data_IF_651492193534
#
_entry.id   IF_651492193534
#
_cell.length_a   1.000
_cell.length_b   1.000
_cell.length_c   1.000
_cell.angle_alpha   90.00
_cell.angle_beta   90.00
_cell.angle_gamma   90.00
#
_symmetry.space_group_name_H-M   'P 1'
#
loop_
_entity.id
_entity.type
_entity.pdbx_description
1 polymer ?
#
# COMPACT_ATOMS: atom_id res chain seq x y z
N UNK A 1 51.88 59.46 -14.93
CA UNK A 1 51.16 58.92 -15.95
C UNK A 1 50.50 57.68 -15.18
N UNK A 2 49.13 57.45 -15.10
CA UNK A 2 49.09 56.05 -14.31
C UNK A 2 48.19 55.15 -15.40
N UNK A 3 48.92 53.91 -15.14
CA UNK A 3 48.65 52.75 -15.53
C UNK A 3 47.46 52.07 -14.58
N UNK A 4 46.13 51.93 -15.17
CA UNK A 4 44.86 51.53 -14.38
C UNK A 4 45.29 50.02 -15.06
N UNK A 5 44.97 49.41 -13.61
CA UNK A 5 45.30 47.24 -14.17
C UNK A 5 43.76 47.13 -13.84
N UNK A 6 42.91 46.30 -15.13
CA UNK A 6 41.94 45.73 -15.04
C UNK A 6 41.83 44.16 -14.12
N UNK A 7 41.54 44.51 -12.44
CA UNK A 7 41.26 42.95 -12.16
C UNK A 7 40.11 42.63 -12.75
N UNK A 8 40.05 41.28 -13.30
CA UNK A 8 39.25 41.08 -13.71
C UNK A 8 37.97 39.70 -12.44
N UNK A 9 37.31 40.04 -12.12
CA UNK A 9 36.61 39.32 -10.96
C UNK A 9 35.76 38.09 -11.74
N UNK A 10 36.28 36.92 -11.76
CA UNK A 10 35.68 35.71 -12.26
C UNK A 10 34.90 35.55 -10.91
N UNK A 11 33.29 35.78 -11.52
CA UNK A 11 32.13 35.26 -10.26
C UNK A 11 32.28 33.75 -10.75
N UNK A 12 32.55 33.12 -9.59
CA UNK A 12 32.58 31.67 -9.34
C UNK A 12 30.70 31.38 -8.98
N UNK A 13 30.33 31.17 -10.31
CA UNK A 13 29.22 30.54 -9.82
C UNK A 13 28.96 29.05 -8.94
N UNK A 14 28.97 29.17 -7.82
CA UNK A 14 28.85 27.67 -7.37
C UNK A 14 27.38 27.22 -7.49
N UNK A 15 27.28 26.58 -8.48
CA UNK A 15 26.22 25.05 -8.80
C UNK A 15 25.80 24.79 -8.12
N UNK A 16 25.64 24.87 -6.37
CA UNK A 16 25.10 24.02 -5.64
C UNK A 16 24.14 23.25 -6.35
N UNK A 17 24.39 22.27 -7.18
CA UNK A 17 23.23 21.07 -7.31
C UNK A 17 22.72 20.50 -6.47
N UNK A 18 21.91 21.57 -5.17
CA UNK A 18 20.80 20.68 -4.37
C UNK A 18 20.56 19.43 -4.78
N UNK A 19 21.17 18.52 -4.27
CA UNK A 19 20.66 16.92 -4.12
C UNK A 19 19.28 17.15 -3.37
N UNK A 20 18.06 16.74 -4.49
CA UNK A 20 16.99 16.70 -3.76
C UNK A 20 16.33 15.78 -2.82
N UNK A 21 16.70 15.23 -1.81
CA UNK A 21 16.92 14.36 -1.12
C UNK A 21 14.85 13.92 -1.21
N UNK A 22 15.24 12.68 -2.05
CA UNK A 22 14.01 11.87 -2.55
C UNK A 22 13.09 11.34 -1.16
N UNK A 23 11.78 11.40 -1.15
CA UNK A 23 10.92 11.29 0.12
C UNK A 23 11.39 9.65 0.12
N UNK A 24 10.76 9.38 0.80
CA UNK A 24 10.13 7.92 1.52
C UNK A 24 8.62 7.94 1.47
N UNK A 25 8.11 6.89 1.00
CA UNK A 25 6.35 7.09 1.32
C UNK A 25 6.57 5.80 2.18
N UNK A 26 6.12 4.90 3.42
CA UNK A 26 6.42 3.58 3.70
C UNK A 26 4.59 3.47 3.54
N UNK A 27 4.24 2.61 2.92
CA UNK A 27 2.73 2.32 2.60
C UNK A 27 2.40 1.07 2.74
N UNK A 28 1.99 0.90 4.50
CA UNK A 28 1.08 -0.06 5.18
C UNK A 28 -0.38 -0.25 4.47
N UNK A 29 -0.68 -1.60 4.36
CA UNK A 29 -1.38 -2.28 3.45
C UNK A 29 -2.35 -3.31 2.98
N UNK A 30 -3.17 -4.04 3.20
CA UNK A 30 -3.72 -5.24 3.48
C UNK A 30 -4.92 -5.40 2.23
N UNK A 31 -4.72 -6.33 1.65
CA UNK A 31 -5.37 -6.71 0.10
C UNK A 31 -6.56 -7.41 0.44
N UNK A 32 -7.39 -7.22 2.15
CA UNK A 32 -8.61 -7.59 2.43
C UNK A 32 -9.48 -5.92 2.43
N UNK A 33 -9.01 -5.14 2.04
CA UNK A 33 -10.07 -3.61 2.25
C UNK A 33 -9.90 -3.25 1.01
N UNK A 34 -10.86 -2.70 0.23
CA UNK A 34 -11.20 -2.46 -0.98
C UNK A 34 -10.64 -0.73 -0.91
N UNK A 35 -10.70 0.30 -0.06
CA UNK A 35 -9.84 1.07 0.12
C UNK A 35 -8.68 1.14 -0.27
N UNK A 36 -8.14 -0.40 0.35
CA UNK A 36 -6.11 -0.48 0.12
C UNK A 36 -6.58 -0.40 -1.71
N UNK A 37 -6.92 -1.72 -1.98
CA UNK A 37 -6.96 -1.34 -3.55
C UNK A 37 -7.42 -0.29 -4.44
N UNK A 38 -7.94 0.49 -3.90
CA UNK A 38 -8.07 1.68 -4.66
C UNK A 38 -7.36 2.83 -4.42
N UNK A 39 -6.41 2.92 -3.07
CA UNK A 39 -5.23 3.19 -2.44
C UNK A 39 -3.82 2.65 -4.07
N UNK A 40 -4.09 1.63 -3.75
CA UNK A 40 -3.10 1.13 -4.67
C UNK A 40 -2.80 1.18 -5.92
N UNK A 41 -3.70 1.36 -6.52
CA UNK A 41 -4.30 2.20 -7.95
C UNK A 41 -3.89 3.76 -7.69
N UNK A 42 -3.94 4.26 -6.87
CA UNK A 42 -4.11 5.81 -6.83
C UNK A 42 -1.82 5.46 -6.89
N UNK A 43 -1.76 5.08 -6.28
CA UNK A 43 -0.12 5.03 -5.60
C UNK A 43 0.34 4.63 -6.75
N UNK A 44 0.03 3.62 -7.72
CA UNK A 44 0.71 3.19 -8.79
C UNK A 44 0.89 4.64 -9.79
N UNK A 45 -0.28 5.36 -9.91
CA UNK A 45 -0.45 6.19 -10.74
C UNK A 45 0.27 7.52 -10.39
N UNK A 46 0.53 7.40 -8.69
CA UNK A 46 1.31 8.77 -8.31
C UNK A 46 2.89 8.31 -8.81
N UNK A 47 3.27 6.89 -8.99
CA UNK A 47 4.36 6.59 -9.12
C UNK A 47 5.27 7.38 -10.24
N UNK A 48 4.17 7.04 -11.71
CA UNK A 48 4.27 7.68 -13.10
C UNK A 48 4.44 9.16 -13.16
N UNK A 49 4.22 9.50 -12.16
CA UNK A 49 4.12 11.26 -12.30
C UNK A 49 5.16 12.32 -11.19
N UNK A 50 5.72 11.36 -10.26
CA UNK A 50 6.35 11.53 -9.36
C UNK A 50 7.60 10.73 -8.57
N UNK A 51 8.89 11.19 -8.26
CA UNK A 51 9.66 10.48 -8.03
C UNK A 51 9.52 10.56 -6.25
N UNK A 52 10.01 9.35 -5.82
CA UNK A 52 10.07 8.92 -4.29
C UNK A 52 10.67 7.37 -4.07
N UNK A 53 10.83 7.23 -2.84
CA UNK A 53 11.05 5.85 -2.70
C UNK A 53 9.71 4.80 -1.96
N UNK A 54 9.13 4.59 -2.16
CA UNK A 54 8.37 3.17 -1.78
C UNK A 54 8.64 1.94 -1.16
N UNK A 55 8.03 2.04 0.07
CA UNK A 55 8.38 1.07 1.16
C UNK A 55 7.10 0.59 1.56
N UNK A 56 6.80 -0.94 0.61
CA UNK A 56 6.18 -1.71 1.00
C UNK A 56 5.96 -2.47 2.53
N UNK A 57 4.82 -2.13 3.38
CA UNK A 57 4.49 -2.44 4.54
C UNK A 57 3.06 -3.67 4.61
N UNK A 58 3.25 -4.91 4.46
CA UNK A 58 2.37 -5.44 4.58
C UNK A 58 1.91 -5.97 5.57
N UNK A 59 0.38 -6.15 6.42
CA UNK A 59 0.34 -5.99 7.23
C UNK A 59 -1.11 -6.94 7.62
N UNK A 60 -1.82 -6.79 8.67
CA UNK A 60 -2.90 -7.22 9.29
C UNK A 60 -4.25 -6.37 9.34
N UNK A 61 -4.94 -6.17 8.90
CA UNK A 61 -5.97 -5.11 9.48
C UNK A 61 -6.96 -5.64 10.24
N UNK A 62 -7.28 -7.13 10.55
CA UNK A 62 -7.80 -7.55 11.04
C UNK A 62 -7.43 -7.81 12.65
N UNK A 63 -5.76 -7.75 12.28
CA UNK A 63 -5.40 -7.72 13.93
C UNK A 63 -5.15 -6.16 14.40
N UNK A 64 -5.57 -5.06 13.85
CA UNK A 64 -5.32 -4.18 14.38
C UNK A 64 -7.15 -3.66 14.79
N UNK A 65 -7.84 -4.13 13.98
CA UNK A 65 -9.28 -4.22 14.76
C UNK A 65 -9.70 -4.96 15.89
N UNK A 66 -8.98 -6.05 16.15
CA UNK A 66 -9.21 -6.93 17.27
C UNK A 66 -8.34 -6.10 18.81
N UNK A 67 -7.21 -5.49 18.30
CA UNK A 67 -6.29 -4.97 19.34
C UNK A 67 -6.65 -3.24 19.96
N UNK A 68 -7.40 -2.64 18.75
CA UNK A 68 -6.99 -1.21 18.74
C UNK A 68 -8.27 -0.76 18.43
N UNK A 69 -9.00 -0.84 17.42
CA UNK A 69 -10.40 -0.59 16.59
C UNK A 69 -11.61 -1.51 16.36
N UNK A 70 -12.22 -1.86 17.65
CA UNK A 70 -12.91 -2.83 17.71
C UNK A 70 -14.51 -2.17 17.17
N UNK A 71 -14.22 -0.64 16.98
CA UNK A 71 -15.56 -0.01 16.38
C UNK A 71 -15.83 -0.70 15.20
N UNK A 72 -15.19 -1.02 14.73
CA UNK A 72 -15.64 -1.45 12.99
C UNK A 72 -16.42 -2.71 12.74
N UNK A 73 -16.20 -3.43 13.95
CA UNK A 73 -17.16 -4.65 13.90
C UNK A 73 -18.66 -4.55 14.14
N UNK A 74 -18.62 -3.47 15.22
CA UNK A 74 -19.91 -2.77 15.75
C UNK A 74 -20.80 -2.30 15.01
N UNK A 75 -19.89 -1.24 13.96
CA UNK A 75 -20.45 -0.70 12.47
C UNK A 75 -20.74 -1.39 11.34
N UNK A 76 -20.14 -2.93 11.36
CA UNK A 76 -20.31 -3.45 10.39
C UNK A 76 -21.98 -4.79 11.16
N UNK A 77 -21.75 -4.58 12.58
CA UNK A 77 -22.92 -5.45 12.73
C UNK A 77 -24.49 -4.79 12.93
N UNK A 78 -23.97 -3.69 12.92
CA UNK A 78 -25.30 -2.88 13.29
C UNK A 78 -25.24 -1.30 12.42
N UNK A 79 -24.69 -1.79 11.10
CA UNK A 79 -24.86 -0.23 10.22
C UNK A 79 -25.93 0.49 10.34
N UNK A 80 -25.42 2.16 10.12
CA UNK A 80 -26.82 2.90 10.38
C UNK A 80 -26.79 3.19 8.36
N UNK A 81 -28.30 2.67 7.86
CA UNK A 81 -28.49 2.99 6.54
C UNK A 81 -27.88 3.69 5.47
N UNK A 82 -27.90 4.69 5.96
CA UNK A 82 -28.02 6.40 5.36
C UNK A 82 -26.09 6.01 5.08
N UNK A 83 -25.38 5.74 6.25
CA UNK A 83 -23.78 5.70 6.17
C UNK A 83 -23.34 4.50 4.89
N UNK A 84 -23.97 3.42 5.26
CA UNK A 84 -23.56 2.02 4.56
C UNK A 84 -23.99 2.56 3.27
N UNK A 85 -24.99 3.04 2.56
CA UNK A 85 -25.47 3.58 0.90
C UNK A 85 -24.66 4.55 1.05
N UNK A 86 -24.59 5.68 1.74
CA UNK A 86 -23.15 6.27 1.26
C UNK A 86 -21.34 5.66 0.32
N UNK A 87 -21.21 4.77 1.93
CA UNK A 87 -20.16 4.09 1.50
C UNK A 87 -20.04 3.26 0.06
N UNK A 88 -21.26 2.54 0.14
CA UNK A 88 -21.16 1.94 -0.88
C UNK A 88 -20.99 2.46 -2.60
N UNK A 89 -21.75 3.76 -2.45
CA UNK A 89 -21.88 4.68 -3.36
C UNK A 89 -20.45 5.87 -3.87
N UNK A 90 -19.70 5.81 -2.47
CA UNK A 90 -18.75 6.26 -2.45
C UNK A 90 -17.42 5.53 -2.91
N UNK A 91 -17.30 4.38 -2.92
CA UNK A 91 -16.30 3.00 -3.08
C UNK A 91 -16.45 3.12 -4.41
N UNK A 92 -17.93 3.01 -5.35
CA UNK A 92 -18.07 3.33 -6.98
C UNK A 92 -17.81 4.08 -7.63
N UNK A 93 -17.60 5.28 -6.93
CA UNK A 93 -17.37 6.35 -7.74
C UNK A 93 -15.73 6.53 -7.33
N UNK A 94 -15.23 6.20 -6.72
CA UNK A 94 -13.89 5.62 -6.42
C UNK A 94 -13.04 5.10 -7.15
N UNK A 95 -13.93 3.66 -7.56
CA UNK A 95 -13.76 2.51 -8.34
C UNK A 95 -13.41 2.99 -9.90
N UNK A 96 -14.88 4.22 -10.54
CA UNK A 96 -14.65 4.51 -11.72
C UNK A 96 -13.69 5.28 -11.90
N UNK A 97 -13.22 6.22 -10.98
CA UNK A 97 -12.22 7.48 -10.88
C UNK A 97 -11.03 6.66 -11.15
N UNK A 98 -10.60 5.48 -10.68
CA UNK A 98 -9.56 4.74 -10.41
C UNK A 98 -9.17 3.71 -12.00
N UNK A 99 -10.51 3.22 -12.63
CA UNK A 99 -10.23 2.68 -13.69
C UNK A 99 -10.39 1.61 -13.18
N UNK A 100 -10.95 0.33 -12.41
CA UNK A 100 -10.86 -0.63 -11.62
C UNK A 100 -12.49 -0.85 -11.31
N UNK A 101 -12.56 -2.37 -11.50
CA UNK A 101 -13.92 -3.11 -11.04
C UNK A 101 -13.53 -3.77 -9.50
N UNK A 102 -14.78 -2.93 -8.75
CA UNK A 102 -14.56 -3.37 -7.46
C UNK A 102 -16.15 -4.70 -7.57
N UNK A 103 -16.10 -5.88 -7.48
CA UNK A 103 -17.43 -6.15 -7.09
C UNK A 103 -17.41 -7.10 -5.71
N UNK A 104 -17.91 -7.17 -4.82
CA UNK A 104 -18.33 -7.11 -3.70
C UNK A 104 -18.22 -9.06 -3.24
N UNK A 105 -17.20 -9.34 -2.71
CA UNK A 105 -16.95 -10.77 -2.70
C UNK A 105 -17.80 -12.11 -2.14
N UNK A 106 -18.18 -12.80 -2.46
CA UNK A 106 -19.03 -13.79 -1.55
C UNK A 106 -18.34 -14.47 0.07
N UNK A 107 -17.18 -14.59 0.08
CA UNK A 107 -16.27 -14.50 1.09
C UNK A 107 -15.78 -13.10 1.77
N UNK A 108 -16.54 -12.43 2.59
CA UNK A 108 -16.74 -11.17 2.83
C UNK A 108 -16.54 -11.27 4.69
N UNK A 109 -15.86 -10.57 5.74
CA UNK A 109 -14.19 -10.67 5.55
C UNK A 109 -13.09 -11.86 5.25
N UNK A 110 -12.39 -11.77 4.14
CA UNK A 110 -11.13 -12.98 4.14
C UNK A 110 -10.25 -12.85 4.89
N UNK A 111 -10.01 -14.25 5.12
CA UNK A 111 -8.51 -14.13 5.91
C UNK A 111 -7.38 -14.19 5.21
N UNK A 112 -6.85 -12.71 4.92
CA UNK A 112 -6.18 -11.96 3.90
C UNK A 112 -4.00 -12.89 4.32
N UNK A 113 -4.30 -13.38 5.51
CA UNK A 113 -3.18 -13.25 6.38
C UNK A 113 -2.21 -14.59 5.02
N UNK A 114 -2.77 -15.20 4.46
CA UNK A 114 -1.30 -15.89 3.41
C UNK A 114 -0.89 -15.17 2.35
N UNK A 115 -2.05 -14.80 1.74
CA UNK A 115 -1.31 -13.59 1.02
C UNK A 115 -0.96 -12.49 1.16
N UNK A 116 -0.83 -11.86 2.47
CA UNK A 116 -0.33 -11.11 2.98
C UNK A 116 1.12 -10.91 3.40
N UNK A 117 1.57 -12.29 3.72
CA UNK A 117 2.55 -13.03 3.80
C UNK A 117 3.49 -13.25 2.53
N UNK A 118 2.68 -13.34 1.53
CA UNK A 118 3.17 -14.18 -0.11
C UNK A 118 3.64 -12.66 -0.39
N UNK A 119 3.29 -11.72 -0.32
CA UNK A 119 3.78 -10.58 -0.23
C UNK A 119 5.31 -9.76 -0.32
N UNK A 120 5.85 -10.85 0.84
CA UNK A 120 6.81 -10.45 1.53
C UNK A 120 8.10 -10.90 0.36
N UNK A 121 7.31 -11.94 -0.29
CA UNK A 121 8.53 -13.17 -1.66
C UNK A 121 8.60 -11.93 -2.53
N UNK A 122 7.71 -11.17 -2.97
CA UNK A 122 7.80 -10.38 -4.06
C UNK A 122 8.28 -9.06 -3.78
N UNK A 123 8.31 -8.38 -1.83
CA UNK A 123 9.12 -7.11 -1.84
C UNK A 123 10.67 -7.40 -1.42
N UNK A 124 10.87 -8.75 -1.48
CA UNK A 124 12.27 -9.22 -1.22
C UNK A 124 13.14 -9.36 -2.42
N UNK A 125 12.32 -9.63 -3.82
CA UNK A 125 12.70 -10.04 -4.81
C UNK A 125 12.30 -9.28 -6.34
N UNK A 126 11.87 -8.11 -5.72
CA UNK A 126 11.05 -6.83 -6.51
C UNK A 126 9.95 -7.85 -7.48
N UNK A 127 9.08 -6.87 -7.89
CA UNK A 127 7.87 -7.18 -8.71
C UNK A 127 6.58 -7.32 -7.41
N UNK A 128 6.62 -6.63 -6.26
CA UNK A 128 5.61 -6.13 -5.36
C UNK A 128 4.47 -5.80 -6.08
N UNK A 129 4.59 -4.37 -7.05
CA UNK A 129 3.36 -4.18 -7.51
C UNK A 129 2.72 -4.68 -8.50
N UNK A 130 3.51 -5.60 -8.94
CA UNK A 130 2.61 -7.30 -9.92
C UNK A 130 2.21 -8.16 -8.96
N UNK A 131 2.25 -8.46 -8.19
CA UNK A 131 1.81 -9.20 -6.92
C UNK A 131 0.59 -8.63 -6.49
N UNK A 132 0.83 -7.44 -5.73
CA UNK A 132 -0.60 -6.57 -5.18
C UNK A 132 -1.73 -6.83 -6.19
N UNK A 133 -1.20 -6.32 -7.31
CA UNK A 133 -2.50 -5.93 -8.35
C UNK A 133 -3.16 -7.50 -8.86
N UNK A 134 -2.24 -8.43 -8.83
CA UNK A 134 -3.06 -9.82 -8.97
C UNK A 134 -3.92 -10.34 -7.85
N UNK A 135 -3.07 -10.46 -6.53
CA UNK A 135 -4.13 -10.30 -5.51
C UNK A 135 -5.00 -9.60 -5.76
N UNK A 136 -5.12 -8.15 -5.57
CA UNK A 136 -6.34 -7.46 -5.59
C UNK A 136 -7.43 -7.61 -6.54
N UNK A 137 -7.21 -7.90 -7.75
CA UNK A 137 -7.96 -8.08 -8.83
C UNK A 137 -8.26 -9.89 -8.75
N UNK A 138 -7.72 -10.43 -8.04
CA UNK A 138 -8.27 -11.88 -8.04
C UNK A 138 -9.40 -11.66 -7.25
N UNK A 139 -9.14 -11.28 -5.76
CA UNK A 139 -10.31 -10.92 -4.85
C UNK A 139 -11.15 -10.15 -4.89
N UNK A 140 -10.87 -8.91 -5.42
CA UNK A 140 -11.94 -7.76 -5.49
C UNK A 140 -12.64 -7.70 -6.72
N UNK A 141 -12.36 -8.32 -7.98
CA UNK A 141 -12.94 -8.37 -9.55
C UNK A 141 -13.61 -9.61 -9.86
N UNK A 142 -12.52 -10.60 -9.58
CA UNK A 142 -12.91 -12.10 -9.79
C UNK A 142 -13.77 -12.53 -8.93
N UNK A 143 -13.28 -12.51 -7.49
CA UNK A 143 -14.22 -12.79 -6.31
C UNK A 143 -13.61 -14.29 -5.51
N UNK A 144 -11.96 -14.47 -6.18
CA UNK A 144 -11.43 -15.68 -5.89
C UNK A 144 -10.92 -15.86 -4.25
N UNK A 145 -10.86 -16.80 -3.50
CA UNK A 145 -10.67 -17.11 -2.34
C UNK A 145 -9.54 -16.94 -2.19
N UNK A 146 -8.51 -16.02 -1.95
CA UNK A 146 -7.07 -15.70 -1.89
C UNK A 146 -6.50 -16.30 -0.15
N UNK A 147 -7.72 -16.81 0.47
CA UNK A 147 -7.42 -17.62 1.74
C UNK A 147 -6.46 -19.00 1.03
N UNK A 148 -7.41 -19.72 0.34
CA UNK A 148 -7.37 -20.56 -0.52
C UNK A 148 -5.30 -20.94 -1.16
N UNK A 149 -5.23 -21.94 -0.57
CA UNK A 149 -3.50 -22.60 -1.48
C UNK A 149 -3.26 -22.60 -2.62
N UNK A 150 -4.92 -23.46 -3.27
CA UNK A 150 -4.70 -23.56 -4.88
C UNK A 150 -4.71 -22.31 -5.91
N UNK A 151 -5.49 -21.61 -5.21
CA UNK A 151 -5.95 -20.10 -5.78
C UNK A 151 -4.17 -19.62 -5.28
N UNK A 152 -3.32 -19.13 -4.66
CA UNK A 152 -2.69 -18.44 -4.43
C UNK A 152 -1.73 -19.27 -5.41
N UNK A 153 -1.59 -20.72 -4.98
CA UNK A 153 -0.71 -21.24 -5.94
C UNK A 153 -0.44 -20.78 -7.85
N UNK A 154 -2.09 -20.55 -8.22
CA UNK A 154 -2.63 -20.68 -9.46
C UNK A 154 -2.18 -18.72 -9.94
N UNK A 155 -2.26 -17.77 -8.62
CA UNK A 155 -1.73 -17.03 -9.21
C UNK A 155 -0.32 -16.48 -9.33
N UNK A 156 0.59 -16.92 -8.29
CA UNK A 156 1.95 -16.92 -8.12
C UNK A 156 2.84 -17.78 -9.56
N UNK A 157 2.04 -18.87 -9.98
CA UNK A 157 2.35 -19.30 -11.37
C UNK A 157 2.42 -18.08 -12.23
N UNK A 158 1.56 -17.74 -12.56
CA UNK A 158 1.38 -16.72 -13.42
C UNK A 158 2.57 -15.59 -13.46
N UNK A 159 2.54 -15.48 -12.37
CA UNK A 159 4.04 -14.43 -12.05
C UNK A 159 5.07 -14.68 -12.11
N UNK A 160 5.47 -16.21 -12.50
CA UNK A 160 6.28 -17.11 -13.22
C UNK A 160 7.17 -17.38 -12.02
N UNK A 161 6.50 -17.92 -10.27
CA UNK A 161 6.86 -18.50 -9.39
C UNK A 161 6.24 -19.44 -9.23
N UNK A 162 7.51 -20.22 -8.70
CA UNK A 162 7.49 -21.85 -8.53
C UNK A 162 6.00 -21.93 -7.44
N UNK A 163 4.86 -22.54 -7.62
CA UNK A 163 3.95 -22.64 -6.45
C UNK A 163 4.15 -23.47 -5.01
N UNK A 164 5.27 -24.30 -4.99
CA UNK A 164 5.60 -25.18 -3.89
C UNK A 164 6.67 -24.62 -3.50
N UNK A 165 7.70 -23.45 -3.89
CA UNK A 165 8.42 -22.80 -3.17
C UNK A 165 8.14 -21.39 -2.06
N UNK A 166 6.75 -20.73 -3.39
CA UNK A 166 6.03 -19.83 -2.38
C UNK A 166 4.72 -20.33 -1.47
N UNK A 167 4.69 -21.35 -1.19
CA UNK A 167 3.79 -21.83 -0.52
C UNK A 167 4.75 -22.76 1.02
N UNK A 168 6.03 -22.89 0.55
CA UNK A 168 6.78 -23.33 1.77
C UNK A 168 7.21 -21.61 2.26
N UNK A 169 7.54 -20.78 1.51
CA UNK A 169 8.05 -19.50 1.65
C UNK A 169 6.49 -18.73 2.70
N UNK A 170 5.45 -18.78 2.70
CA UNK A 170 4.51 -18.05 3.40
C UNK A 170 3.93 -18.64 4.44
N UNK A 171 4.89 -20.66 5.14
CA UNK A 171 4.91 -21.03 6.11
C UNK A 171 5.59 -20.56 6.95
N UNK A 172 6.72 -20.43 6.46
CA UNK A 172 8.44 -20.22 7.27
C UNK A 172 7.70 -18.89 8.48
N UNK A 173 8.20 -19.59 9.69
CA UNK A 173 7.96 -18.77 11.03
C UNK A 173 8.68 -17.05 10.62
N UNK A 174 9.73 -16.95 10.07
CA UNK A 174 10.46 -15.37 10.00
C UNK A 174 9.60 -14.54 8.97
N UNK A 175 8.75 -15.05 8.07
CA UNK A 175 8.20 -14.54 7.64
C UNK A 175 6.73 -14.32 8.31
N UNK A 176 5.69 -15.41 9.12
CA UNK A 176 4.77 -14.93 9.70
C UNK A 176 5.26 -13.77 10.47
N UNK A 177 6.28 -13.54 11.55
CA UNK A 177 6.84 -12.88 12.48
C UNK A 177 6.89 -11.44 12.06
N UNK A 178 7.76 -11.18 10.48
CA UNK A 178 7.17 -9.74 9.66
C UNK A 178 6.14 -9.61 9.84
N UNK A 179 5.20 -10.00 9.16
CA UNK A 179 4.22 -9.53 9.17
C UNK A 179 3.21 -9.11 10.45
N UNK A 180 3.33 -9.65 11.68
CA UNK A 180 3.04 -9.46 13.11
C UNK A 180 3.83 -8.41 13.65
N UNK A 181 5.21 -8.21 12.65
CA UNK A 181 5.76 -7.08 13.19
C UNK A 181 5.57 -5.55 12.26
N UNK A 182 5.45 -6.13 11.43
CA UNK A 182 4.33 -4.65 10.31
C UNK A 182 3.60 -4.41 11.32
N UNK A 183 2.31 -5.19 11.87
CA UNK A 183 1.45 -5.24 11.91
C UNK A 183 1.39 -3.89 13.43
N UNK A 184 1.98 -4.57 14.35
CA UNK A 184 2.55 -3.96 15.41
C UNK A 184 3.31 -2.39 15.40
N UNK A 185 3.54 -2.16 14.23
CA UNK A 185 4.72 -1.14 14.33
C UNK A 185 3.66 -0.20 13.82
N UNK A 186 2.76 -0.09 12.61
CA UNK A 186 1.70 0.42 12.15
C UNK A 186 0.66 0.73 13.67
N UNK A 187 0.26 -0.08 14.55
CA UNK A 187 -0.27 0.15 15.61
C UNK A 187 0.63 1.17 16.21
N UNK A 188 1.66 0.87 16.99
CA UNK A 188 3.08 1.81 17.84
C UNK A 188 2.81 3.05 17.24
N UNK A 189 3.23 3.20 16.05
CA UNK A 189 2.69 4.55 15.36
C UNK A 189 1.97 5.16 15.38
N UNK A 190 0.64 5.27 15.90
CA UNK A 190 -0.72 5.91 16.01
C UNK A 190 -1.63 5.27 14.25
N UNK A 191 -1.31 3.93 13.93
CA UNK A 191 -2.13 3.80 13.00
C UNK A 191 -3.06 2.76 12.98
N UNK A 192 -4.52 3.03 12.62
CA UNK A 192 -5.31 2.08 13.76
C UNK A 192 -6.51 1.55 11.92
N UNK A 193 -5.81 1.52 10.93
CA UNK A 193 -6.32 1.07 9.60
C UNK A 193 -5.57 0.51 8.26
N UNK A 194 -6.01 0.26 7.87
CA UNK A 194 -5.40 0.21 6.39
C UNK A 194 -6.52 0.97 4.82
N UNK A 195 -6.29 1.61 4.37
CA UNK A 195 -4.53 1.84 3.83
C UNK A 195 -4.10 3.26 4.82
N UNK A 196 -2.96 2.65 5.21
CA UNK A 196 -2.00 4.02 6.19
C UNK A 196 -0.81 4.07 5.42
N UNK A 197 -0.43 5.78 5.20
CA UNK A 197 1.06 5.92 4.76
C UNK A 197 1.66 6.96 5.89
N UNK A 198 3.04 6.72 5.97
CA UNK A 198 4.21 7.58 6.13
C UNK A 198 4.87 8.38 5.22
N UNK A 199 4.88 9.62 5.16
CA UNK A 199 6.17 10.11 4.75
C UNK A 199 7.14 10.75 5.68
N UNK A 200 8.64 10.23 5.14
CA UNK A 200 9.25 10.96 6.04
C UNK A 200 9.37 10.36 6.90
N UNK A 201 9.02 8.99 7.08
CA UNK A 201 8.56 8.17 8.47
C UNK A 201 7.45 8.83 9.76
N UNK A 202 7.49 10.35 9.61
CA UNK A 202 6.46 10.85 10.80
C UNK A 202 5.39 11.42 10.11
N UNK A 203 5.32 11.72 9.16
CA UNK A 203 4.11 12.43 8.57
C UNK A 203 2.59 11.15 8.35
N UNK A 204 1.66 10.95 8.96
CA UNK A 204 0.71 9.88 9.02
C UNK A 204 -0.72 10.81 7.87
N UNK A 205 -0.52 9.42 6.86
CA UNK A 205 -2.34 9.93 6.25
C UNK A 205 -2.71 8.52 6.12
N UNK A 206 -3.99 8.64 6.18
CA UNK A 206 -4.88 7.48 6.70
C UNK A 206 -6.35 8.07 5.16
N UNK A 207 -6.24 6.70 4.24
CA UNK A 207 -7.39 6.78 3.39
C UNK A 207 -6.91 6.84 2.21
N UNK A 208 -7.63 6.13 0.92
CA UNK A 208 -7.34 6.61 -0.25
C UNK A 208 -7.18 7.62 -1.13
N UNK A 209 -8.32 8.92 0.03
CA UNK A 209 -8.47 9.99 -1.27
C UNK A 209 -7.30 10.50 -0.54
N UNK A 210 -6.32 10.60 0.71
CA UNK A 210 -5.17 11.62 1.20
C UNK A 210 -4.15 11.02 0.09
N UNK A 211 -4.00 10.78 -0.96
CA UNK A 211 -2.16 9.99 -2.22
C UNK A 211 -2.81 11.70 -2.57
N UNK A 212 -3.66 12.61 -2.95
CA UNK A 212 -3.88 13.63 -3.69
C UNK A 212 -2.64 14.72 -2.47
N UNK A 213 -3.12 15.00 -0.97
CA UNK A 213 -2.17 15.40 -0.18
C UNK A 213 -0.68 15.01 0.07
N UNK A 214 -0.43 13.71 -0.25
CA UNK A 214 0.73 13.59 -0.24
C UNK A 214 1.79 13.94 -1.56
N UNK A 215 0.66 13.55 -2.96
CA UNK A 215 1.38 14.63 -4.28
C UNK A 215 1.66 15.80 -4.03
N UNK A 216 1.00 16.68 -3.10
CA UNK A 216 1.23 18.27 -3.16
C UNK A 216 2.54 18.53 -2.43
N UNK A 217 2.75 17.40 -1.32
CA UNK A 217 4.13 17.36 -0.78
C UNK A 217 5.48 16.72 -1.27
N UNK A 218 5.45 15.67 -2.40
CA UNK A 218 6.56 15.08 -3.21
C UNK A 218 6.87 16.52 -3.73
#
# INVERSE_FOLDING_TARGET
MLVVSNLCRHKLQANSISKKIMKKIEYFLDCSSPWTYLSFRGVLDLMKRKDFDIIWKPILVGGIFNSINPSVYESRKNPVREKLEYSQKDLQDWSRSRGIEINWPKIFPINSVKAMRGSFYFVDNGGAELYFEAIFRSYWTEGKDISDNDCLASIVSELGVNPKEFLDFINDETVKSRLIKNTQELMDRGGFGSPTFFVDELDMYFGNDRIQLIEEIL
#
